data_IF_233008526664
#
_entry.id   IF_233008526664
#
_cell.length_a   1.000
_cell.length_b   1.000
_cell.length_c   1.000
_cell.angle_alpha   90.00
_cell.angle_beta   90.00
_cell.angle_gamma   90.00
#
_symmetry.space_group_name_H-M   'P 1'
#
loop_
_entity.id
_entity.type
_entity.pdbx_description
1 polymer ?
#
# COMPACT_ATOMS: atom_id res chain seq x y z
N UNK A 1 -13.69 -48.82 14.61
CA UNK A 1 -12.74 -48.03 13.46
C UNK A 1 -12.74 -46.76 14.17
N UNK A 2 -11.63 -45.89 14.54
CA UNK A 2 -11.63 -44.52 14.52
C UNK A 2 -11.70 -44.19 12.87
N UNK A 3 -12.34 -42.73 12.71
CA UNK A 3 -12.05 -41.89 11.40
C UNK A 3 -11.06 -41.24 11.59
N UNK A 4 -10.21 -41.07 9.81
CA UNK A 4 -8.90 -40.28 9.98
C UNK A 4 -9.25 -39.01 10.16
N UNK A 5 -8.80 -38.27 11.42
CA UNK A 5 -8.54 -37.35 11.25
C UNK A 5 -8.56 -36.14 10.33
N UNK A 6 -9.46 -35.16 10.35
CA UNK A 6 -9.35 -33.83 9.38
C UNK A 6 -7.86 -33.37 9.56
N UNK A 7 -6.86 -34.03 9.24
CA UNK A 7 -5.32 -33.14 9.09
C UNK A 7 -5.44 -31.72 8.49
N UNK A 8 -6.20 -30.94 8.82
CA UNK A 8 -7.04 -29.55 8.57
C UNK A 8 -5.19 -28.84 9.05
N UNK A 9 -4.11 -29.37 8.34
CA UNK A 9 -3.33 -28.02 8.47
C UNK A 9 -3.77 -26.95 8.04
N UNK A 10 -4.19 -25.40 8.93
CA UNK A 10 -4.89 -24.34 9.09
C UNK A 10 -3.07 -23.66 7.96
N UNK A 11 -2.99 -23.54 7.10
CA UNK A 11 -2.07 -23.25 6.48
C UNK A 11 -2.03 -21.57 6.90
N UNK A 12 -1.02 -21.37 7.89
CA UNK A 12 -0.86 -20.27 8.47
C UNK A 12 -0.92 -19.08 7.72
N UNK A 13 -1.55 -18.58 6.72
CA UNK A 13 -1.54 -17.42 5.31
C UNK A 13 -1.46 -16.26 6.31
N UNK A 14 -0.02 -16.13 5.73
CA UNK A 14 1.24 -15.17 6.12
C UNK A 14 0.73 -13.44 6.09
N UNK A 15 -0.04 -13.00 7.84
CA UNK A 15 -0.63 -11.88 7.67
C UNK A 15 -0.47 -10.89 7.23
N UNK A 16 -1.40 -9.63 7.22
CA UNK A 16 -0.62 -8.35 5.55
C UNK A 16 0.66 -8.29 6.18
N UNK A 17 0.76 -7.89 5.09
CA UNK A 17 2.46 -7.41 4.75
C UNK A 17 2.74 -6.11 5.21
N UNK A 18 3.80 -4.98 6.18
CA UNK A 18 3.59 -4.09 5.81
C UNK A 18 5.15 -3.63 4.85
N UNK A 19 5.11 -2.69 4.27
CA UNK A 19 5.87 -2.22 2.69
C UNK A 19 6.70 -1.09 3.42
N UNK A 20 8.12 -1.06 3.45
CA UNK A 20 8.92 -0.46 3.51
C UNK A 20 8.34 0.90 3.33
N UNK A 21 8.97 2.12 3.67
CA UNK A 21 8.25 3.64 3.58
C UNK A 21 9.32 3.87 2.56
N UNK A 22 8.20 4.47 1.15
CA UNK A 22 9.17 4.74 0.14
C UNK A 22 8.72 6.93 0.00
N UNK A 23 9.46 7.14 0.28
CA UNK A 23 9.63 8.96 -0.10
C UNK A 23 9.43 9.50 -1.80
N UNK A 24 8.74 10.24 -2.20
CA UNK A 24 8.46 10.95 -3.32
C UNK A 24 8.11 12.39 -3.32
N UNK A 25 8.80 13.27 -3.70
CA UNK A 25 8.96 14.48 -3.67
C UNK A 25 8.40 14.60 -1.99
N UNK A 26 7.08 15.40 -1.77
CA UNK A 26 6.64 15.28 0.19
C UNK A 26 5.89 14.46 0.15
N UNK A 27 5.80 13.64 -0.66
CA UNK A 27 4.93 11.95 -0.10
C UNK A 27 5.65 11.05 0.18
N UNK A 28 5.06 10.69 1.38
CA UNK A 28 5.39 9.22 1.69
C UNK A 28 4.70 8.36 1.95
N UNK A 29 5.06 7.17 1.60
CA UNK A 29 3.91 6.21 1.41
C UNK A 29 4.29 4.97 1.80
N UNK A 30 3.64 4.42 2.42
CA UNK A 30 3.53 2.73 2.79
C UNK A 30 2.46 2.03 2.33
N UNK A 31 2.48 0.41 2.38
CA UNK A 31 1.25 -0.17 2.59
C UNK A 31 0.96 -1.43 3.19
N UNK A 32 -0.31 -2.07 3.70
CA UNK A 32 -0.18 -3.10 4.82
C UNK A 32 -1.02 -4.25 3.93
N UNK A 33 -1.02 -5.20 3.16
CA UNK A 33 -1.35 -6.04 2.25
C UNK A 33 -2.21 -5.34 1.71
N UNK A 34 -1.58 -4.79 0.95
CA UNK A 34 -2.31 -3.77 -0.56
C UNK A 34 -3.13 -2.76 -0.16
N UNK A 35 -3.22 -2.37 1.19
CA UNK A 35 -3.78 -1.26 1.63
C UNK A 35 -2.94 -0.14 1.91
N UNK A 36 -2.63 0.91 1.09
CA UNK A 36 -1.52 1.68 0.82
C UNK A 36 -2.36 3.11 1.97
N UNK A 37 -1.04 3.70 2.86
CA UNK A 37 -1.31 4.23 3.48
C UNK A 37 -0.49 5.60 3.11
N UNK A 38 -1.12 7.51 2.57
CA UNK A 38 -0.05 8.43 2.19
C UNK A 38 0.15 9.55 3.60
N UNK A 39 1.85 9.71 3.40
CA UNK A 39 1.95 11.11 4.69
C UNK A 39 2.21 12.42 3.58
N UNK A 40 2.16 13.23 3.92
CA UNK A 40 2.54 14.29 3.01
C UNK A 40 3.52 15.23 4.40
N UNK A 41 4.81 14.99 4.02
CA UNK A 41 5.61 15.75 4.79
C UNK A 41 6.26 17.38 4.30
N UNK A 42 5.28 17.70 4.48
CA UNK A 42 5.41 19.50 4.40
C UNK A 42 4.19 20.45 3.56
N UNK A 43 4.58 21.51 3.15
CA UNK A 43 3.09 21.96 2.53
C UNK A 43 2.63 21.73 1.38
N UNK A 44 1.22 21.88 1.05
CA UNK A 44 0.94 20.91 -0.39
C UNK A 44 0.39 22.63 -1.10
N UNK A 45 0.11 23.58 -0.47
CA UNK A 45 0.15 24.59 -1.40
C UNK A 45 0.93 24.96 -2.16
N UNK A 46 1.90 24.79 -2.33
CA UNK A 46 2.89 24.81 -3.46
C UNK A 46 2.98 24.12 -4.48
N UNK A 47 1.90 22.93 -4.53
CA UNK A 47 2.19 21.97 -5.50
C UNK A 47 0.43 22.60 -6.49
N UNK A 48 0.86 22.56 -7.69
CA UNK A 48 -0.21 22.39 -8.98
C UNK A 48 -1.62 21.03 -8.11
N UNK A 49 -2.73 20.73 -8.32
CA UNK A 49 -3.86 19.52 -8.04
C UNK A 49 -2.62 18.71 -8.78
N UNK A 50 -2.93 18.51 -9.94
CA UNK A 50 -1.74 17.75 -11.20
C UNK A 50 -0.41 17.62 -10.74
N UNK A 51 0.41 18.59 -9.91
CA UNK A 51 1.85 17.55 -9.37
C UNK A 51 1.69 17.06 -8.23
N UNK A 52 0.11 17.45 -7.30
CA UNK A 52 0.65 16.37 -6.28
C UNK A 52 -0.50 15.45 -6.35
N UNK A 53 -1.34 15.22 -7.35
CA UNK A 53 -1.42 13.97 -7.88
C UNK A 53 -0.18 12.80 -8.35
N UNK A 54 0.65 13.58 -9.43
CA UNK A 54 1.59 12.51 -9.93
C UNK A 54 2.81 12.24 -8.86
N UNK A 55 2.95 12.88 -7.81
CA UNK A 55 3.73 12.40 -6.56
C UNK A 55 3.26 11.36 -5.60
N UNK A 56 1.70 11.51 -5.44
CA UNK A 56 0.94 10.28 -5.40
C UNK A 56 0.91 9.14 -5.69
N UNK A 57 0.57 9.40 -7.05
CA UNK A 57 0.31 7.91 -8.14
C UNK A 57 2.00 7.14 -8.15
N UNK A 58 3.22 7.94 -8.28
CA UNK A 58 4.38 8.00 -8.50
C UNK A 58 4.78 6.75 -6.70
N UNK A 59 4.42 7.77 -5.79
CA UNK A 59 4.80 6.93 -4.11
C UNK A 59 3.95 5.62 -4.58
N UNK A 60 2.70 5.86 -5.03
CA UNK A 60 2.11 4.19 -5.14
C UNK A 60 3.09 3.30 -5.94
N UNK A 61 2.87 3.67 -6.94
CA UNK A 61 3.54 2.70 -7.58
C UNK A 61 4.80 1.93 -7.06
N UNK A 62 5.72 2.94 -6.39
CA UNK A 62 6.97 2.04 -5.99
C UNK A 62 6.58 1.33 -4.55
N UNK A 63 5.53 1.38 -4.15
CA UNK A 63 4.84 0.47 -2.61
C UNK A 63 4.24 -0.61 -3.34
N UNK A 64 4.55 -0.96 -5.14
CA UNK A 64 3.88 -1.60 -5.48
C UNK A 64 2.18 -1.36 -5.60
N UNK A 65 1.37 -0.17 -5.00
CA UNK A 65 -0.11 -0.23 -5.27
C UNK A 65 -0.15 0.61 -6.05
N UNK A 66 -1.66 -0.14 -7.26
CA UNK A 66 -2.46 0.57 -8.52
C UNK A 66 -3.65 0.96 -7.70
N UNK A 67 -3.78 2.13 -8.21
CA UNK A 67 -5.02 2.66 -8.03
C UNK A 67 -5.71 3.17 -9.74
N UNK A 68 -6.74 2.69 -9.82
CA UNK A 68 -7.50 3.43 -11.04
C UNK A 68 -8.17 5.19 -10.22
N UNK A 69 -7.74 5.76 -10.95
CA UNK A 69 -8.60 7.19 -11.13
C UNK A 69 -9.93 7.17 -12.07
N UNK A 70 -10.48 8.08 -11.05
CA UNK A 70 -12.01 7.75 -11.43
C UNK A 70 -11.90 8.87 -12.88
N UNK A 71 -12.55 9.01 -14.30
CA UNK A 71 -12.85 9.72 -15.10
C UNK A 71 -13.44 11.22 -14.72
#
# INVERSE_FOLDING_TARGET
MPSPGDTGETALTPGPILSPPVTVGPIAASSLGGVPFIAINGPVHHYSGKRLTQFILNALGEVGVTIDVPE
#
